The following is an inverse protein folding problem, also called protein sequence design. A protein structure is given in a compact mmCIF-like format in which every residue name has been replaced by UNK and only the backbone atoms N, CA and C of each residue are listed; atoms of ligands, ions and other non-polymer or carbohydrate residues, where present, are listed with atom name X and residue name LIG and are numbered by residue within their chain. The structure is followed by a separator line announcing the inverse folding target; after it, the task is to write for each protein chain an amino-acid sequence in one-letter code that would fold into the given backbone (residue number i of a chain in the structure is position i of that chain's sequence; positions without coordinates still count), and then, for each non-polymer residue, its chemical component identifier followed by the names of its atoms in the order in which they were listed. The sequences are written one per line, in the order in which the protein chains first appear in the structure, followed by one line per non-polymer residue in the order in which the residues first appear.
data_IF_327645128940
#
_entry.id   IF_327645128940
#
_cell.length_a   1.000
_cell.length_b   1.000
_cell.length_c   1.000
_cell.angle_alpha   90.00
_cell.angle_beta   90.00
_cell.angle_gamma   90.00
#
_symmetry.space_group_name_H-M   'P 1'
#
loop_
_entity.id
_entity.type
_entity.pdbx_description
1 polymer ?
#
# COMPACT_ATOMS: atom_id res chain seq x y z
N UNK A 1 10.99 36.54 23.31
CA UNK A 1 11.67 37.87 23.29
C UNK A 1 10.60 38.77 24.30
N UNK A 2 10.95 39.67 24.98
CA UNK A 2 10.19 40.95 25.59
C UNK A 2 10.83 41.61 24.28
N UNK A 3 9.88 42.83 23.20
CA UNK A 3 10.11 43.73 22.53
C UNK A 3 10.52 44.80 23.26
N UNK A 4 11.28 45.58 22.61
CA UNK A 4 11.50 47.49 23.26
C UNK A 4 10.21 48.21 22.31
N UNK A 5 9.03 48.55 23.35
CA UNK A 5 8.13 49.40 22.27
C UNK A 5 8.79 51.00 22.46
N UNK A 6 9.88 51.09 23.46
CA UNK A 6 10.28 52.54 23.29
C UNK A 6 10.94 52.75 21.77
N UNK A 7 11.01 52.18 20.62
CA UNK A 7 11.70 52.25 19.85
C UNK A 7 10.41 51.17 18.73
N UNK A 8 8.93 51.43 18.34
CA UNK A 8 8.38 50.76 17.59
C UNK A 8 8.74 50.18 16.45
N UNK A 9 9.33 50.91 15.70
CA UNK A 9 9.69 50.36 14.42
C UNK A 9 10.92 49.83 14.14
N UNK A 10 12.18 49.42 15.21
CA UNK A 10 12.80 48.40 15.41
C UNK A 10 12.28 47.22 16.07
N UNK A 11 11.13 46.88 17.06
CA UNK A 11 10.68 46.23 17.40
C UNK A 11 9.76 45.51 16.43
N UNK A 12 9.21 46.59 15.38
CA UNK A 12 8.09 45.70 14.40
C UNK A 12 9.31 44.88 13.29
N UNK A 13 10.54 45.45 13.19
CA UNK A 13 11.80 44.76 12.02
C UNK A 13 12.08 43.70 12.87
N UNK A 14 11.95 43.03 14.02
CA UNK A 14 12.93 42.51 14.76
C UNK A 14 12.02 41.27 14.74
N UNK A 15 10.61 41.47 15.25
CA UNK A 15 9.64 40.59 14.91
C UNK A 15 9.08 40.38 13.28
N UNK A 16 9.61 40.72 12.32
CA UNK A 16 9.29 40.39 11.09
C UNK A 16 10.41 39.66 10.62
N UNK A 17 11.80 39.79 11.11
CA UNK A 17 12.90 39.25 10.65
C UNK A 17 12.70 37.94 11.48
N UNK A 18 12.62 37.61 12.54
CA UNK A 18 12.76 36.09 13.00
C UNK A 18 11.09 35.87 12.79
N UNK A 19 10.13 36.16 11.80
CA UNK A 19 9.35 35.24 11.84
C UNK A 19 9.57 34.96 10.16
N UNK A 20 10.60 35.99 9.71
CA UNK A 20 10.55 35.44 7.84
C UNK A 20 12.02 34.75 7.97
N UNK A 21 12.73 34.45 9.06
CA UNK A 21 13.74 33.27 9.26
C UNK A 21 12.89 31.96 9.34
N UNK A 22 11.59 31.94 10.71
CA UNK A 22 10.94 30.88 10.26
C UNK A 22 10.41 30.39 9.30
N UNK A 23 10.06 31.37 8.54
CA UNK A 23 9.18 31.03 7.66
C UNK A 23 10.30 30.13 6.58
N UNK A 24 11.10 30.83 6.10
CA UNK A 24 12.54 30.47 5.30
C UNK A 24 13.13 29.05 5.83
N UNK A 25 12.49 28.45 7.15
CA UNK A 25 13.45 27.67 7.40
C UNK A 25 12.36 26.51 6.94
N UNK A 26 11.29 26.49 7.15
CA UNK A 26 9.93 25.86 6.38
C UNK A 26 10.13 25.81 4.85
N UNK A 27 10.43 26.65 4.05
CA UNK A 27 10.47 26.73 2.72
C UNK A 27 11.48 25.84 2.50
N UNK A 28 12.69 26.13 2.85
CA UNK A 28 13.99 25.46 2.78
C UNK A 28 13.64 23.46 2.78
N UNK A 29 13.10 23.20 3.81
CA UNK A 29 12.54 21.87 4.57
C UNK A 29 12.41 21.43 3.20
N UNK A 30 10.96 22.05 2.64
CA UNK A 30 10.05 21.59 1.91
C UNK A 30 11.01 21.42 0.21
N UNK A 31 11.58 22.56 -0.05
CA UNK A 31 12.46 22.59 -1.03
C UNK A 31 13.77 21.25 -0.96
N UNK A 32 14.44 21.12 0.15
CA UNK A 32 14.99 20.24 0.09
C UNK A 32 14.44 18.50 -0.07
N UNK A 33 13.19 18.46 0.13
CA UNK A 33 12.59 17.11 0.32
C UNK A 33 12.03 17.02 -0.79
N UNK A 34 11.57 18.16 -1.86
CA UNK A 34 11.05 17.72 -3.13
C UNK A 34 12.61 17.64 -4.14
N UNK A 35 13.46 18.15 -3.50
CA UNK A 35 14.63 17.40 -4.37
C UNK A 35 14.79 16.17 -4.33
N UNK A 36 14.97 15.45 -3.10
CA UNK A 36 15.18 14.14 -3.04
C UNK A 36 13.92 13.72 -3.38
N UNK A 37 12.60 13.72 -3.68
CA UNK A 37 11.90 12.98 -4.25
C UNK A 37 11.68 12.99 -5.79
N UNK A 38 11.81 14.16 -5.81
CA UNK A 38 12.50 13.99 -7.80
C UNK A 38 13.12 13.48 -8.12
N UNK A 39 14.68 12.66 -7.45
CA UNK A 39 15.49 11.91 -7.68
C UNK A 39 15.16 10.76 -7.38
N UNK A 40 14.38 10.46 -6.18
CA UNK A 40 13.76 8.89 -6.44
C UNK A 40 12.82 8.40 -7.27
N UNK A 41 11.81 9.46 -7.47
CA UNK A 41 10.61 8.95 -8.25
C UNK A 41 11.31 9.14 -9.53
N UNK A 42 12.24 9.62 -10.32
CA UNK A 42 12.96 9.92 -11.41
C UNK A 42 13.59 8.44 -11.72
N UNK A 43 14.19 8.04 -10.41
CA UNK A 43 15.13 6.85 -10.72
C UNK A 43 13.96 5.47 -10.53
N UNK A 44 13.10 5.39 -9.53
CA UNK A 44 12.14 4.56 -9.71
C UNK A 44 11.77 4.22 -11.34
N UNK A 45 10.99 5.10 -11.89
CA UNK A 45 10.23 5.03 -12.89
C UNK A 45 11.61 4.46 -14.30
N UNK A 46 12.77 4.89 -14.29
CA UNK A 46 13.34 4.90 -15.89
C UNK A 46 13.87 3.22 -14.97
N UNK A 47 14.42 3.22 -14.00
CA UNK A 47 14.55 1.74 -13.36
C UNK A 47 13.57 0.36 -13.50
N UNK A 48 12.42 1.02 -13.56
CA UNK A 48 10.91 -0.18 -13.90
C UNK A 48 10.98 -0.17 -15.45
N UNK A 49 11.16 1.02 -16.16
CA UNK A 49 10.94 0.82 -17.75
C UNK A 49 12.05 0.04 -18.08
N UNK A 50 13.53 0.32 -17.80
CA UNK A 50 14.58 -0.92 -18.08
C UNK A 50 13.99 -1.86 -17.49
N UNK A 51 13.85 -2.44 -16.78
CA UNK A 51 13.23 -3.86 -16.29
C UNK A 51 12.56 -4.88 -17.27
N UNK A 52 11.37 -3.19 -17.45
CA UNK A 52 10.54 -4.00 -18.04
C UNK A 52 10.76 -4.51 -19.56
N UNK A 53 11.42 -3.25 -20.34
CA UNK A 53 11.69 -3.93 -21.66
C UNK A 53 12.82 -4.99 -21.42
N UNK A 54 13.92 -5.26 -20.38
CA UNK A 54 14.63 -5.97 -20.58
C UNK A 54 13.36 -7.49 -20.37
N UNK A 55 12.65 -7.64 -19.50
CA UNK A 55 11.85 -8.62 -19.19
C UNK A 55 10.85 -8.82 -20.59
N UNK A 56 10.62 -7.90 -21.33
CA UNK A 56 9.71 -8.25 -22.77
C UNK A 56 11.53 -8.79 -24.35
N UNK A 57 12.06 -8.28 -23.95
CA UNK A 57 12.93 -8.43 -24.85
C UNK A 57 13.59 -10.19 -25.28
N UNK A 58 14.39 -9.97 -23.73
CA UNK A 58 14.82 -11.42 -23.30
C UNK A 58 14.28 -12.82 -23.73
N UNK A 59 12.53 -12.99 -23.58
CA UNK A 59 11.98 -14.10 -24.02
C UNK A 59 12.08 -14.07 -25.33
N UNK A 60 12.45 -13.17 -25.96
CA UNK A 60 12.42 -12.90 -27.36
C UNK A 60 13.52 -13.17 -28.21
N UNK A 61 14.31 -13.17 -27.67
CA UNK A 61 15.86 -13.91 -27.59
C UNK A 61 15.93 -15.43 -28.27
N UNK A 62 16.40 -15.86 -29.07
CA UNK A 62 16.27 -17.37 -29.59
C UNK A 62 17.16 -17.89 -28.41
N UNK A 63 17.04 -19.43 -27.94
CA UNK A 63 17.18 -20.03 -27.11
C UNK A 63 18.42 -20.42 -26.86
N UNK A 64 19.30 -20.43 -28.14
CA UNK A 64 20.61 -20.71 -28.02
C UNK A 64 21.50 -20.39 -27.73
N UNK A 65 21.56 -19.00 -27.21
CA UNK A 65 22.35 -17.53 -26.51
C UNK A 65 22.37 -17.67 -24.81
N UNK A 66 21.86 -18.14 -24.45
CA UNK A 66 21.54 -18.18 -23.29
C UNK A 66 20.19 -18.93 -22.26
N UNK A 67 21.56 -19.90 -21.57
CA UNK A 67 20.53 -21.70 -21.50
C UNK A 67 19.49 -21.67 -20.39
N UNK A 68 19.07 -19.99 -19.54
CA UNK A 68 18.30 -20.68 -18.49
C UNK A 68 17.30 -19.14 -18.61
N UNK A 69 17.31 -18.26 -19.43
CA UNK A 69 16.84 -17.23 -19.79
C UNK A 69 15.47 -16.29 -20.01
N UNK A 70 14.53 -17.52 -19.78
CA UNK A 70 13.03 -16.98 -20.22
C UNK A 70 12.65 -16.56 -18.56
N UNK A 71 13.31 -17.32 -17.32
CA UNK A 71 13.18 -17.34 -16.05
C UNK A 71 13.40 -15.80 -15.64
N UNK A 72 14.81 -15.44 -16.35
CA UNK A 72 15.04 -13.82 -16.18
C UNK A 72 14.61 -12.62 -16.66
N UNK A 73 13.63 -13.30 -17.92
CA UNK A 73 13.03 -11.96 -18.30
C UNK A 73 11.59 -11.98 -17.32
N UNK A 74 10.94 -12.98 -17.14
CA UNK A 74 9.72 -12.46 -16.39
C UNK A 74 10.07 -12.33 -14.67
N UNK A 75 11.18 -12.68 -13.80
CA UNK A 75 11.95 -12.02 -12.42
C UNK A 75 12.18 -10.61 -12.99
N UNK A 76 12.70 -10.00 -14.19
CA UNK A 76 12.56 -8.59 -14.67
C UNK A 76 11.53 -7.73 -14.09
N UNK A 77 10.59 -8.44 -15.09
CA UNK A 77 8.86 -8.16 -15.19
C UNK A 77 8.58 -7.77 -13.85
N UNK A 78 8.29 -8.78 -13.13
CA UNK A 78 7.75 -9.13 -11.60
C UNK A 78 9.02 -7.94 -10.44
N UNK A 79 9.87 -7.85 -10.76
CA UNK A 79 10.73 -6.57 -10.54
C UNK A 79 10.33 -5.29 -10.59
N UNK A 80 10.17 -4.83 -12.28
CA UNK A 80 9.84 -3.71 -12.91
C UNK A 80 8.44 -3.19 -11.62
N UNK A 81 7.76 -4.03 -12.16
CA UNK A 81 5.73 -4.17 -11.48
C UNK A 81 6.20 -4.15 -10.12
N UNK A 82 7.00 -4.54 -8.96
CA UNK A 82 7.34 -4.34 -7.88
C UNK A 82 7.75 -2.90 -7.43
N UNK A 83 8.57 -2.30 -8.28
CA UNK A 83 9.30 -0.99 -8.26
C UNK A 83 7.93 0.34 -8.34
N UNK A 84 6.77 0.00 -9.41
CA UNK A 84 6.09 0.82 -9.76
C UNK A 84 4.89 0.89 -8.27
N UNK A 85 4.97 -0.44 -7.50
CA UNK A 85 4.40 -0.69 -6.63
C UNK A 85 4.30 0.17 -5.54
N UNK A 86 5.67 0.00 -5.11
CA UNK A 86 6.76 1.09 -4.32
C UNK A 86 6.38 2.40 -4.33
N UNK A 87 6.46 2.62 -5.58
CA UNK A 87 6.51 4.37 -5.93
C UNK A 87 5.09 4.92 -5.42
N UNK A 88 4.28 3.94 -5.67
CA UNK A 88 2.59 4.32 -5.14
C UNK A 88 2.43 4.15 -3.75
N UNK A 89 2.52 3.30 -3.28
CA UNK A 89 2.35 2.88 -1.84
C UNK A 89 3.77 4.03 -0.65
N UNK A 90 4.69 4.11 -1.56
CA UNK A 90 5.30 5.11 -0.90
C UNK A 90 5.13 6.26 -1.21
N UNK A 91 4.09 6.52 -1.92
CA UNK A 91 3.95 8.24 -2.51
C UNK A 91 5.10 8.82 -2.82
N UNK A 92 6.47 8.57 -3.13
CA UNK A 92 7.48 9.47 -3.79
C UNK A 92 7.19 9.92 -4.91
N UNK A 93 6.51 9.67 -5.99
CA UNK A 93 6.03 10.96 -6.78
C UNK A 93 5.14 11.49 -6.58
N UNK A 94 4.01 11.13 -5.86
CA UNK A 94 2.78 12.02 -5.28
C UNK A 94 3.83 13.21 -4.17
N UNK A 95 4.27 12.93 -3.38
CA UNK A 95 5.70 13.50 -2.46
C UNK A 95 5.42 14.53 -3.42
N UNK A 96 6.98 14.34 -4.42
CA UNK A 96 7.07 15.79 -5.36
C UNK A 96 6.24 16.59 -5.61
N UNK A 97 5.32 15.98 -6.18
CA UNK A 97 3.97 17.22 -6.43
C UNK A 97 3.69 18.22 -5.22
N UNK A 98 3.26 17.58 -4.14
CA UNK A 98 2.90 17.93 -2.99
C UNK A 98 4.02 18.94 -1.90
N UNK A 99 5.09 18.48 -2.08
CA UNK A 99 6.04 19.43 -1.48
C UNK A 99 6.15 20.62 -2.35
N UNK A 100 6.27 20.26 -3.85
CA UNK A 100 6.41 21.59 -4.75
C UNK A 100 5.33 22.90 -4.64
N UNK A 101 3.96 21.90 -4.54
CA UNK A 101 3.11 23.29 -4.28
C UNK A 101 3.06 23.72 -3.27
N UNK A 102 3.31 23.35 -2.04
CA UNK A 102 3.34 23.61 -0.90
C UNK A 102 4.76 24.97 -1.07
N UNK A 103 5.66 24.60 -1.64
CA UNK A 103 6.97 25.48 -1.36
C UNK A 103 6.34 26.60 -2.50
N UNK A 104 5.51 26.44 -3.52
CA UNK A 104 5.14 27.66 -4.40
C UNK A 104 4.07 28.35 -3.25
N UNK A 105 3.29 27.64 -2.45
CA UNK A 105 2.61 28.76 -1.74
C UNK A 105 3.26 29.47 -0.93
N UNK A 106 3.86 29.06 -0.04
CA UNK A 106 4.94 29.70 0.99
C UNK A 106 5.76 31.04 0.32
N UNK A 107 6.40 30.77 -0.71
CA UNK A 107 6.95 31.44 -1.95
C UNK A 107 6.24 32.74 -1.95
N UNK A 108 4.88 32.48 -2.48
CA UNK A 108 3.66 32.96 -3.07
C UNK A 108 3.36 34.50 -1.60
N UNK A 109 3.32 33.35 -0.45
CA UNK A 109 2.73 33.99 0.72
C UNK A 109 3.85 35.19 1.03
N UNK A 110 4.97 34.65 1.09
CA UNK A 110 6.35 35.60 1.51
C UNK A 110 6.45 36.84 0.57
N UNK A 111 6.19 36.88 -1.27
CA UNK A 111 6.61 37.25 -1.47
C UNK A 111 5.44 38.29 -1.38
N UNK A 112 4.06 38.18 -1.52
CA UNK A 112 3.13 38.92 -0.84
C UNK A 112 3.06 39.79 0.06
N UNK A 113 3.34 38.79 1.22
CA UNK A 113 3.79 39.78 2.66
C UNK A 113 4.87 41.24 2.33
N UNK A 114 6.05 40.86 1.97
CA UNK A 114 7.09 41.74 1.48
C UNK A 114 6.78 43.18 0.80
N UNK A 115 5.85 42.71 -0.51
CA UNK A 115 5.30 43.56 -1.22
C UNK A 115 4.18 44.59 -0.60
N UNK A 116 3.00 44.19 0.72
CA UNK A 116 2.22 44.74 1.54
C UNK A 116 3.28 45.92 2.67
N UNK A 117 4.40 44.85 3.02
CA UNK A 117 5.18 45.54 4.22
C UNK A 117 5.43 46.72 3.66
N UNK A 118 6.20 46.62 2.77
CA UNK A 118 7.23 48.25 1.77
C UNK A 118 5.96 48.56 1.54
N UNK A 119 5.10 48.79 1.23
CA UNK A 119 4.00 49.73 0.99
C UNK A 119 3.58 50.16 2.51
N UNK A 120 3.45 49.53 3.11
CA UNK A 120 2.88 49.66 4.41
C UNK A 120 3.92 50.76 5.32
N UNK A 121 5.20 50.36 4.92
CA UNK A 121 6.28 51.17 6.07
C UNK A 121 6.46 52.61 4.99
N UNK A 122 6.30 52.53 3.97
CA UNK A 122 6.12 53.59 3.17
C UNK A 122 5.17 54.73 3.37
N UNK A 123 4.36 54.40 3.92
CA UNK A 123 3.28 55.43 4.59
C UNK A 123 3.59 55.89 6.21
N UNK A 124 4.66 55.26 6.56
CA UNK A 124 5.34 55.69 7.84
C UNK A 124 6.75 56.79 8.06
N UNK A 125 6.55 57.25 6.86
CA UNK A 125 7.84 57.99 6.62
C UNK A 125 8.06 60.19 7.31
N UNK A 126 6.68 60.02 8.11
CA UNK A 126 6.17 61.41 8.63
C UNK A 126 6.30 60.47 10.32
N UNK A 127 6.84 58.99 10.70
CA UNK A 127 6.73 58.91 12.50
C UNK A 127 5.39 57.44 11.81
N UNK A 128 5.83 56.74 12.77
CA UNK A 128 4.77 55.88 13.03
C UNK A 128 3.73 55.98 13.81
N UNK A 129 2.31 55.31 13.83
CA UNK A 129 1.08 55.56 14.90
C UNK A 129 0.50 54.45 15.58
N UNK A 130 0.16 54.58 16.16
CA UNK A 130 -0.37 53.05 17.08
C UNK A 130 -1.03 52.81 15.99
N UNK A 131 -2.23 53.29 15.01
CA UNK A 131 -2.85 52.05 14.47
C UNK A 131 -1.88 51.60 13.08
N UNK A 132 -1.16 52.17 12.70
CA UNK A 132 -0.08 51.61 11.90
C UNK A 132 0.81 50.14 12.17
N UNK A 133 1.22 50.43 13.96
CA UNK A 133 1.81 49.15 14.22
C UNK A 133 1.08 48.09 14.77
N UNK A 134 -0.24 48.41 14.71
CA UNK A 134 -1.41 46.98 14.78
C UNK A 134 -1.74 46.86 13.13
N UNK A 135 -1.50 47.25 12.07
CA UNK A 135 -1.57 47.07 10.99
C UNK A 135 -0.30 46.54 10.69
N UNK A 136 0.81 46.27 10.84
CA UNK A 136 1.87 45.94 10.69
C UNK A 136 2.09 44.76 11.78
N UNK A 137 1.52 44.47 12.61
CA UNK A 137 1.42 43.74 13.66
C UNK A 137 0.63 42.71 13.05
N UNK A 138 -0.89 42.72 12.50
CA UNK A 138 -1.29 41.81 11.77
C UNK A 138 -1.39 41.46 10.69
N UNK A 139 -0.40 42.12 9.77
CA UNK A 139 0.35 41.57 8.59
C UNK A 139 1.11 40.36 8.84
N UNK A 140 2.05 40.69 10.01
CA UNK A 140 3.03 39.21 10.46
C UNK A 140 2.18 38.26 10.43
N UNK A 141 0.71 38.30 11.46
CA UNK A 141 0.27 37.40 12.00
C UNK A 141 -0.54 36.74 10.86
N UNK A 142 -1.03 37.28 9.94
CA UNK A 142 -1.84 37.42 8.93
C UNK A 142 -0.76 36.31 8.14
N UNK A 143 0.35 36.32 7.52
CA UNK A 143 1.23 35.75 6.94
C UNK A 143 1.74 34.63 7.83
N UNK A 144 2.03 34.43 8.88
CA UNK A 144 2.47 33.00 9.69
C UNK A 144 1.19 32.45 9.54
N UNK A 145 0.13 32.92 9.19
CA UNK A 145 -1.27 31.92 9.53
C UNK A 145 -1.27 31.47 8.37
N UNK A 146 -0.77 32.03 7.31
CA UNK A 146 -1.32 31.94 5.52
C UNK A 146 0.19 30.21 5.38
N UNK A 147 1.47 30.55 5.72
CA UNK A 147 2.74 29.69 5.95
C UNK A 147 1.55 28.43 6.70
N UNK A 148 1.12 28.25 7.75
CA UNK A 148 0.79 27.77 8.52
C UNK A 148 -0.55 26.91 8.21
N UNK A 149 -1.32 27.16 7.44
CA UNK A 149 -2.39 26.75 6.26
C UNK A 149 -1.88 25.89 5.49
N UNK A 150 -0.63 26.59 4.38
CA UNK A 150 -0.12 25.80 3.54
C UNK A 150 0.08 24.08 4.27
N UNK A 151 1.62 24.11 5.29
CA UNK A 151 1.53 23.12 6.00
C UNK A 151 0.50 22.08 6.52
N UNK A 152 -0.81 22.84 7.27
CA UNK A 152 -1.61 21.85 7.33
C UNK A 152 -2.46 21.30 6.24
N UNK A 153 -2.93 22.40 5.17
CA UNK A 153 -3.15 21.39 4.13
C UNK A 153 -2.61 20.46 3.17
N UNK A 154 -1.04 20.73 3.51
CA UNK A 154 -0.46 19.59 2.52
C UNK A 154 0.18 18.18 3.77
N UNK A 155 0.14 18.44 5.18
CA UNK A 155 -0.11 17.42 5.88
C UNK A 155 -1.64 16.82 5.89
N UNK A 156 -2.84 17.25 5.70
CA UNK A 156 -3.78 16.78 5.43
C UNK A 156 -4.31 16.06 4.16
N UNK A 157 -3.78 16.35 3.12
CA UNK A 157 -3.13 15.27 1.68
C UNK A 157 -2.72 14.59 2.07
N UNK A 158 -1.33 14.67 2.85
CA UNK A 158 -0.59 13.29 3.29
C UNK A 158 -1.55 12.37 3.94
N UNK A 159 -1.97 12.95 4.87
CA UNK A 159 -3.08 11.69 5.84
C UNK A 159 -4.21 11.13 4.71
N UNK A 160 -4.75 11.68 3.84
CA UNK A 160 -5.33 11.32 3.52
C UNK A 160 -5.00 10.23 2.67
N UNK A 161 -3.89 10.78 1.25
CA UNK A 161 -3.75 9.57 0.59
C UNK A 161 -2.71 8.96 1.60
N UNK A 162 -2.15 8.32 2.57
CA UNK A 162 -1.56 7.42 3.34
C UNK A 162 -3.08 6.60 3.64
N UNK A 163 -4.15 7.10 4.17
CA UNK A 163 -4.94 5.99 4.77
C UNK A 163 -5.75 5.33 3.51
N UNK A 164 -6.07 6.36 2.11
CA UNK A 164 -6.25 5.85 1.32
C UNK A 164 -5.38 4.95 0.33
N UNK A 165 -4.16 4.67 0.25
CA UNK A 165 -3.38 3.66 -0.04
C UNK A 165 -3.38 2.68 0.81
N UNK A 166 -3.18 2.58 2.28
CA UNK A 166 -3.43 1.63 3.01
C UNK A 166 -4.55 0.78 2.84
N UNK A 167 -5.85 1.12 2.78
CA UNK A 167 -7.16 0.70 2.60
C UNK A 167 -7.02 -0.05 0.88
N UNK A 168 -7.13 0.37 0.06
CA UNK A 168 -6.47 -0.06 -1.14
C UNK A 168 -5.91 -1.17 -0.85
N UNK A 169 -4.61 -1.43 0.04
CA UNK A 169 -4.04 -2.10 0.11
C UNK A 169 -4.24 -3.61 0.24
N UNK A 170 -5.16 -3.42 1.99
CA UNK A 170 -5.80 -4.62 2.63
C UNK A 170 -7.15 -4.99 1.74
N UNK A 171 -7.62 -3.93 0.90
CA UNK A 171 -8.78 -4.44 0.08
C UNK A 171 -8.40 -5.30 -1.35
N UNK A 172 -6.94 -5.12 -1.49
CA UNK A 172 -6.34 -6.12 -2.76
C UNK A 172 -5.96 -7.43 -2.11
N UNK A 173 -5.19 -7.10 -0.64
CA UNK A 173 -5.20 -9.11 -0.18
C UNK A 173 -6.29 -9.23 0.47
N UNK A 174 -7.56 -8.47 0.83
CA UNK A 174 -8.98 -9.46 1.06
C UNK A 174 -9.53 -10.26 -0.09
N UNK A 175 -9.13 -9.18 -0.81
CA UNK A 175 -9.90 -9.79 -2.50
C UNK A 175 -9.29 -11.14 -2.73
N UNK A 176 -7.99 -10.71 -3.09
CA UNK A 176 -6.84 -12.09 -3.67
C UNK A 176 -7.37 -13.06 -2.14
N UNK A 177 -7.36 -13.34 -1.07
CA UNK A 177 -7.39 -14.23 0.35
C UNK A 177 -9.07 -14.63 -0.29
N UNK A 178 -10.40 -14.00 -0.57
CA UNK A 178 -11.22 -14.17 -1.11
C UNK A 178 -11.15 -15.15 -2.01
N UNK A 179 -11.07 -14.65 -3.26
CA UNK A 179 -10.37 -15.42 -4.80
C UNK A 179 -10.17 -16.48 -4.45
N UNK A 180 -9.46 -16.95 -3.76
CA UNK A 180 -7.91 -17.98 -3.38
C UNK A 180 -9.13 -18.97 -2.54
N UNK A 181 -10.25 -18.68 -1.38
CA UNK A 181 -10.82 -19.26 -1.10
C UNK A 181 -12.14 -19.56 -1.74
N UNK A 182 -12.44 -18.68 -2.77
CA UNK A 182 -13.74 -19.22 -3.73
C UNK A 182 -13.57 -20.21 -4.32
N UNK A 183 -11.99 -20.59 -4.98
CA UNK A 183 -11.58 -21.24 -5.58
C UNK A 183 -11.72 -22.85 -5.19
N UNK A 184 -11.44 -23.14 -3.93
CA UNK A 184 -11.92 -24.05 -3.30
C UNK A 184 -12.98 -25.04 -3.34
N UNK A 185 -12.65 -26.33 -3.49
CA UNK A 185 -13.95 -26.90 -3.79
C UNK A 185 -14.06 -27.63 -2.61
N UNK A 186 -15.63 -28.88 -2.40
CA UNK A 186 -15.28 -29.63 -1.02
C UNK A 186 -15.45 -30.81 -1.49
N UNK A 187 -15.16 -32.17 -0.85
CA UNK A 187 -15.71 -33.04 -1.67
C UNK A 187 -16.44 -33.91 -0.29
N UNK A 188 -17.15 -34.31 -0.41
CA UNK A 188 -18.55 -35.21 0.77
C UNK A 188 -18.34 -36.35 0.28
N UNK A 189 -17.93 -37.57 1.52
CA UNK A 189 -17.69 -38.67 0.88
C UNK A 189 -18.72 -39.54 1.53
N UNK A 190 -19.69 -40.21 1.01
CA UNK A 190 -20.49 -41.24 1.75
C UNK A 190 -20.52 -42.42 1.72
N UNK A 191 -20.47 -43.09 2.80
CA UNK A 191 -19.70 -44.34 3.48
C UNK A 191 -20.93 -45.18 3.11
N UNK A 192 -21.22 -46.11 2.36
CA UNK A 192 -22.42 -47.31 2.22
C UNK A 192 -21.61 -48.37 3.01
N UNK A 193 -22.53 -49.51 3.46
CA UNK A 193 -22.24 -50.70 4.19
C UNK A 193 -21.12 -50.69 5.38
N UNK A 194 -21.17 -49.79 5.96
CA UNK A 194 -20.55 -49.51 7.00
C UNK A 194 -20.92 -50.40 8.66
N UNK A 195 -21.78 -50.59 8.25
CA UNK A 195 -22.28 -51.64 9.46
C UNK A 195 -21.25 -53.05 9.93
N UNK A 196 -21.03 -53.35 10.92
CA UNK A 196 -20.29 -53.94 11.60
C UNK A 196 -18.31 -53.79 11.09
N UNK A 197 -18.01 -52.74 10.75
CA UNK A 197 -16.76 -52.60 10.61
C UNK A 197 -16.63 -51.17 11.53
N UNK A 198 -15.21 -51.07 12.11
CA UNK A 198 -15.21 -50.21 12.97
C UNK A 198 -13.61 -49.77 12.86
N UNK A 199 -13.31 -48.69 13.16
CA UNK A 199 -12.26 -47.45 13.01
C UNK A 199 -12.08 -47.13 11.67
N UNK A 200 -13.16 -46.59 10.68
CA UNK A 200 -13.29 -46.08 9.43
C UNK A 200 -12.93 -44.99 9.41
N UNK A 201 -11.67 -44.84 8.57
CA UNK A 201 -10.65 -43.77 8.04
C UNK A 201 -10.74 -43.27 6.57
N UNK A 202 -11.18 -41.91 6.72
CA UNK A 202 -11.03 -41.31 5.23
C UNK A 202 -9.93 -40.75 5.09
N UNK A 203 -8.99 -41.61 3.61
CA UNK A 203 -7.67 -40.48 3.24
C UNK A 203 -8.24 -39.83 2.14
N UNK A 204 -7.46 -38.23 1.91
CA UNK A 204 -7.37 -37.67 0.98
C UNK A 204 -5.81 -37.34 0.61
N UNK A 205 -5.53 -37.99 -0.52
CA UNK A 205 -4.05 -38.08 -1.08
C UNK A 205 -2.64 -38.55 0.02
N UNK A 206 -3.53 -39.63 0.40
CA UNK A 206 -2.98 -40.52 1.59
C UNK A 206 -2.17 -39.25 2.58
N UNK A 207 -2.78 -38.81 2.65
CA UNK A 207 -2.22 -37.66 3.85
C UNK A 207 -3.32 -37.38 4.86
N UNK A 208 -4.34 -36.81 4.43
CA UNK A 208 -5.45 -35.82 5.23
C UNK A 208 -6.28 -36.67 5.30
N UNK A 209 -6.50 -37.07 6.71
CA UNK A 209 -7.42 -37.97 7.23
C UNK A 209 -8.47 -37.62 8.19
N UNK A 210 -9.72 -38.26 7.99
CA UNK A 210 -10.96 -37.84 8.63
C UNK A 210 -11.42 -39.29 9.35
N UNK A 211 -11.53 -39.38 10.81
CA UNK A 211 -12.17 -40.43 10.85
C UNK A 211 -13.86 -40.38 11.60
N UNK A 212 -14.34 -41.35 10.71
CA UNK A 212 -16.05 -41.34 11.02
C UNK A 212 -16.58 -42.36 12.00
N UNK A 213 -16.95 -41.76 13.00
CA UNK A 213 -17.50 -42.39 14.07
C UNK A 213 -18.79 -42.49 14.50
N UNK A 214 -19.92 -43.69 13.73
CA UNK A 214 -20.92 -43.55 13.96
C UNK A 214 -21.90 -43.10 12.99
N UNK A 215 -21.22 -42.13 11.85
CA UNK A 215 -21.90 -41.40 10.74
C UNK A 215 -21.64 -42.22 9.30
N UNK A 216 -22.25 -41.81 8.57
CA UNK A 216 -21.67 -42.52 7.36
C UNK A 216 -20.99 -41.63 6.16
N UNK A 217 -21.21 -40.19 6.46
CA UNK A 217 -20.38 -39.32 5.92
C UNK A 217 -19.42 -38.18 6.63
N UNK A 218 -18.63 -38.36 5.67
CA UNK A 218 -17.03 -37.64 5.72
C UNK A 218 -17.27 -36.38 4.96
N UNK A 219 -16.35 -35.44 5.15
CA UNK A 219 -16.42 -34.18 4.23
C UNK A 219 -15.33 -33.38 4.34
N UNK A 220 -14.20 -33.19 3.47
CA UNK A 220 -13.26 -32.56 3.21
C UNK A 220 -13.68 -31.30 2.70
N UNK A 221 -13.30 -30.12 3.47
CA UNK A 221 -13.22 -29.18 3.35
C UNK A 221 -12.25 -28.41 2.68
N UNK A 222 -12.68 -26.98 2.01
CA UNK A 222 -10.77 -26.02 1.35
C UNK A 222 -10.11 -27.30 0.41
N UNK A 223 -10.33 -27.62 -0.60
CA UNK A 223 -10.12 -28.78 -1.34
C UNK A 223 -9.48 -28.01 -2.41
N UNK A 224 -8.31 -28.06 -3.31
CA UNK A 224 -8.00 -27.78 -4.34
C UNK A 224 -9.01 -28.28 -5.40
N UNK A 225 -8.61 -27.68 -6.20
CA UNK A 225 -9.55 -28.18 -7.33
C UNK A 225 -8.49 -29.23 -8.14
N UNK A 226 -8.77 -30.22 -9.28
CA UNK A 226 -8.34 -31.27 -9.17
C UNK A 226 -8.79 -32.42 -9.42
N UNK A 227 -8.01 -33.53 -9.53
CA UNK A 227 -8.14 -35.05 -9.10
C UNK A 227 -7.32 -35.24 -7.43
N UNK A 228 -8.49 -35.58 -6.96
CA UNK A 228 -7.99 -35.91 -5.37
C UNK A 228 -8.22 -37.34 -5.25
N UNK A 229 -7.37 -38.23 -4.97
CA UNK A 229 -7.37 -39.81 -4.49
C UNK A 229 -8.07 -40.17 -2.71
N UNK A 230 -9.32 -40.72 -2.86
CA UNK A 230 -10.32 -40.60 -1.62
C UNK A 230 -9.84 -42.55 -1.38
N UNK A 231 -9.02 -42.58 -0.46
CA UNK A 231 -8.73 -43.77 0.19
C UNK A 231 -9.75 -43.91 1.71
N UNK A 232 -10.59 -45.01 1.66
CA UNK A 232 -11.42 -45.70 3.03
C UNK A 232 -10.44 -46.59 3.81
N UNK A 233 -10.32 -46.57 4.86
CA UNK A 233 -9.41 -47.46 5.61
C UNK A 233 -11.02 -48.43 6.83
N UNK A 234 -10.78 -49.34 6.83
CA UNK A 234 -11.87 -49.70 7.61
C UNK A 234 -11.49 -51.50 8.39
N UNK A 235 -11.54 -51.74 9.77
CA UNK A 235 -11.47 -52.71 10.07
C UNK A 235 -12.34 -53.74 10.43
N UNK A 236 -12.77 -54.94 9.86
CA UNK A 236 -13.55 -55.98 10.47
C UNK A 236 -13.05 -57.25 11.13
N UNK A 237 -13.90 -58.24 11.45
CA UNK A 237 -13.51 -59.30 12.36
C UNK A 237 -12.68 -60.11 12.02
N UNK A 238 -12.09 -60.25 10.44
CA UNK A 238 -11.44 -60.63 9.73
C UNK A 238 -9.62 -60.14 8.40
N UNK A 239 -9.49 -58.72 9.56
CA UNK A 239 -8.55 -58.07 9.07
C UNK A 239 -9.01 -56.67 8.67
N UNK A 240 -8.31 -56.25 8.57
CA UNK A 240 -7.70 -54.34 7.87
C UNK A 240 -8.34 -54.58 5.95
N UNK A 241 -9.19 -53.67 5.62
CA UNK A 241 -9.57 -53.45 4.64
C UNK A 241 -9.51 -51.60 3.86
N UNK A 242 -8.68 -51.85 2.90
CA UNK A 242 -8.38 -51.03 1.81
C UNK A 242 -8.77 -50.41 1.37
N UNK A 243 -9.47 -49.29 0.40
CA UNK A 243 -9.89 -49.23 -0.88
C UNK A 243 -9.23 -47.61 -1.41
N UNK A 244 -9.72 -47.47 -2.57
CA UNK A 244 -9.06 -46.16 -3.06
C UNK A 244 -10.04 -45.61 -3.81
N UNK A 245 -10.49 -44.32 -4.59
CA UNK A 245 -11.14 -44.18 -5.94
C UNK A 245 -10.97 -42.71 -5.86
N UNK A 246 -10.70 -42.20 -7.42
CA UNK A 246 -10.14 -41.06 -7.99
C UNK A 246 -11.48 -40.04 -8.21
N UNK A 247 -11.10 -38.83 -7.61
CA UNK A 247 -12.59 -37.80 -7.62
C UNK A 247 -11.95 -36.52 -7.86
N UNK A 248 -12.82 -36.41 -9.37
CA UNK A 248 -12.49 -34.89 -10.26
C UNK A 248 -13.29 -33.43 -9.06
N UNK A 249 -12.89 -32.96 -8.46
CA UNK A 249 -13.13 -31.63 -8.53
C UNK A 249 -12.95 -30.54 -9.09
N UNK A 250 -14.25 -29.73 -9.53
CA UNK A 250 -14.27 -28.68 -9.90
C UNK A 250 -14.06 -27.27 -9.10
N UNK A 251 -13.38 -26.20 -9.59
CA UNK A 251 -13.68 -24.98 -8.41
C UNK A 251 -14.27 -24.44 -7.68
N UNK A 252 -15.11 -24.04 -6.76
CA UNK A 252 -16.34 -23.84 -5.75
C UNK A 252 -17.34 -24.79 -5.69
N UNK A 253 -16.91 -25.97 -6.22
CA UNK A 253 -18.25 -26.88 -6.18
C UNK A 253 -18.11 -28.09 -5.34
N UNK A 254 -18.98 -28.55 -4.73
CA UNK A 254 -19.05 -29.55 -4.30
C UNK A 254 -18.73 -31.21 -4.95
N UNK A 255 -17.88 -32.14 -4.59
CA UNK A 255 -17.96 -33.52 -5.37
C UNK A 255 -18.42 -34.39 -4.52
N UNK A 256 -19.39 -35.38 -4.64
CA UNK A 256 -20.10 -35.96 -3.99
C UNK A 256 -20.00 -37.08 -4.45
N UNK A 257 -19.38 -37.96 -3.68
CA UNK A 257 -18.62 -39.36 -3.68
C UNK A 257 -19.07 -40.61 -2.98
N UNK A 258 -19.66 -41.83 -3.31
CA UNK A 258 -20.08 -42.61 -2.81
C UNK A 258 -18.98 -44.21 -2.71
N UNK A 259 -18.44 -44.33 -1.60
CA UNK A 259 -17.85 -45.51 -1.46
C UNK A 259 -18.58 -46.63 -0.89
N UNK A 260 -18.45 -47.78 -0.96
CA UNK A 260 -18.87 -49.03 -0.60
C UNK A 260 -17.88 -50.31 -0.33
N UNK A 261 -18.29 -49.93 1.25
CA UNK A 261 -17.40 -50.84 2.15
C UNK A 261 -17.62 -52.79 1.81
N UNK A 262 -16.87 -53.23 1.26
CA UNK A 262 -17.32 -54.94 0.81
C UNK A 262 -18.04 -55.98 1.87
#
# INVERSE_FOLDING_TARGET
MIYDWKNPMQALEDIKEVSMEAVKKEESWYSSFRSWHSFFSRGIRVLSLLLFSVGLIIPMLPLGLLSNDTKLGYLSLAIGGFFLLLDRYLGVSSGYVRFYVAELDIKKSTAEFQDNWNIEIAKTQAGISVVQITILLEMIKTFRASVFNTVQAETALWANEFQTQTSELYEMFRKKQEESLSALGTISVMVENYAGYTGIKLMMDDSVTISIIGSYLGVFRNVDPGVHKITIEATKQAGKISFSQNVSLSASKTADVVMKLP
#
